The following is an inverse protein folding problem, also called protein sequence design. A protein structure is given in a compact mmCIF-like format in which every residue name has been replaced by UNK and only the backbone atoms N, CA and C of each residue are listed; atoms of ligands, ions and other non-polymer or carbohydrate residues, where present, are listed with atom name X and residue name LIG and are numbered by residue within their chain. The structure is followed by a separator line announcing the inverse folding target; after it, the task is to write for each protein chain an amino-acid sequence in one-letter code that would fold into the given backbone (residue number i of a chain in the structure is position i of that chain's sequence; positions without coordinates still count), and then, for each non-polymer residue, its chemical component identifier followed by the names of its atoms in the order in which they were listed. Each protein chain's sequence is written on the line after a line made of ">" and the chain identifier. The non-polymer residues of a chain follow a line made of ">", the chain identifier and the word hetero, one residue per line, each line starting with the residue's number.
data_IF_282728294725
#
_entry.id   IF_282728294725
#
_cell.length_a   1.000
_cell.length_b   1.000
_cell.length_c   1.000
_cell.angle_alpha   90.00
_cell.angle_beta   90.00
_cell.angle_gamma   90.00
#
_symmetry.space_group_name_H-M   'P 1'
#
loop_
_entity.id
_entity.type
_entity.pdbx_description
1 polymer ?
#
# COMPACT_ATOMS: atom_id res chain seq x y z
N UNK A 1 16.28 -28.64 8.06
CA UNK A 1 15.83 -27.12 8.36
C UNK A 1 14.57 -27.35 7.34
N UNK A 2 13.48 -26.95 8.06
CA UNK A 2 12.15 -26.94 7.63
C UNK A 2 12.13 -25.38 7.12
N UNK A 3 12.15 -25.36 5.63
CA UNK A 3 11.86 -23.94 5.07
C UNK A 3 10.29 -23.83 4.72
N UNK A 4 10.18 -22.77 5.11
CA UNK A 4 8.54 -22.28 5.17
C UNK A 4 8.46 -21.24 3.84
N UNK A 5 7.85 -21.74 2.39
CA UNK A 5 8.06 -21.19 1.79
C UNK A 5 6.82 -20.07 1.30
N UNK A 6 6.76 -18.62 1.03
CA UNK A 6 5.73 -17.79 0.77
C UNK A 6 4.36 -18.11 0.30
N UNK A 7 3.63 -17.78 0.49
CA UNK A 7 2.61 -18.35 -0.24
C UNK A 7 2.56 -17.34 -1.66
N UNK A 8 1.95 -17.02 -2.75
CA UNK A 8 1.25 -16.49 -3.95
C UNK A 8 0.30 -15.50 -3.18
N UNK A 9 0.88 -14.05 -3.40
CA UNK A 9 0.41 -12.66 -2.55
C UNK A 9 0.55 -12.95 -1.31
N UNK A 10 1.27 -13.83 -0.18
CA UNK A 10 1.29 -13.17 0.97
C UNK A 10 2.36 -12.15 1.41
N UNK A 11 1.35 -11.47 2.36
CA UNK A 11 2.23 -10.22 2.59
C UNK A 11 3.24 -10.86 4.17
N UNK A 12 4.34 -10.39 4.07
CA UNK A 12 5.84 -10.51 4.80
C UNK A 12 5.31 -10.69 6.12
N UNK A 13 4.52 -10.25 6.93
CA UNK A 13 4.06 -9.90 8.20
C UNK A 13 3.45 -11.41 8.31
N UNK A 14 2.23 -11.72 7.76
CA UNK A 14 1.79 -12.61 7.71
C UNK A 14 2.21 -14.10 7.77
N UNK A 15 3.62 -13.76 6.39
CA UNK A 15 4.28 -15.35 6.18
C UNK A 15 5.65 -15.33 7.67
N UNK A 16 5.95 -14.33 8.17
CA UNK A 16 6.82 -14.20 9.42
C UNK A 16 5.82 -14.30 10.26
N UNK A 17 4.57 -14.91 10.18
CA UNK A 17 3.56 -15.47 11.12
C UNK A 17 3.45 -16.91 11.22
N UNK A 18 3.99 -17.31 9.54
CA UNK A 18 3.46 -18.65 9.46
C UNK A 18 5.00 -19.44 10.26
N UNK A 19 6.52 -18.49 9.91
CA UNK A 19 7.63 -18.78 10.10
C UNK A 19 7.88 -19.23 11.86
N UNK A 20 6.92 -18.37 12.21
CA UNK A 20 7.14 -18.48 13.80
C UNK A 20 6.86 -19.72 14.65
N UNK A 21 5.64 -20.20 13.88
CA UNK A 21 4.72 -21.12 14.16
C UNK A 21 5.86 -22.81 14.02
N UNK A 22 6.70 -22.74 13.52
CA UNK A 22 7.58 -24.14 13.35
C UNK A 22 9.07 -23.63 14.08
N UNK A 23 9.45 -22.28 14.56
CA UNK A 23 10.71 -21.87 15.06
C UNK A 23 10.90 -21.45 16.77
N UNK A 24 9.70 -21.59 17.11
CA UNK A 24 9.68 -20.73 18.58
C UNK A 24 7.97 -20.29 19.03
N UNK A 25 7.02 -20.14 18.41
CA UNK A 25 5.80 -20.03 18.33
C UNK A 25 5.57 -18.90 19.17
N UNK A 26 6.16 -18.15 18.44
CA UNK A 26 5.63 -16.69 18.47
C UNK A 26 4.94 -15.44 18.42
N UNK A 27 4.21 -15.24 19.34
CA UNK A 27 3.07 -14.38 19.42
C UNK A 27 2.75 -13.17 18.59
N UNK A 28 3.78 -12.72 18.54
CA UNK A 28 4.05 -10.98 17.73
C UNK A 28 5.28 -11.03 16.84
N UNK A 29 4.92 -10.03 16.26
CA UNK A 29 6.75 -9.41 15.41
C UNK A 29 7.34 -9.09 16.51
N UNK A 30 6.92 -8.24 17.47
CA UNK A 30 7.80 -8.09 18.93
C UNK A 30 8.76 -9.33 19.57
N UNK A 31 8.19 -10.06 19.68
CA UNK A 31 8.34 -11.23 20.18
C UNK A 31 9.54 -12.24 18.96
N UNK A 32 9.42 -12.28 17.98
CA UNK A 32 10.13 -12.74 16.27
C UNK A 32 11.28 -11.60 16.72
N UNK A 33 11.22 -10.76 16.37
CA UNK A 33 12.18 -9.68 16.53
C UNK A 33 13.34 -9.78 17.54
N UNK A 34 12.73 -10.23 18.74
CA UNK A 34 13.48 -10.20 19.92
C UNK A 34 14.30 -11.19 19.82
N UNK A 35 13.47 -12.34 19.16
CA UNK A 35 14.83 -13.76 19.02
C UNK A 35 15.34 -13.43 18.41
N UNK A 36 15.03 -12.93 17.34
CA UNK A 36 16.34 -12.48 15.73
C UNK A 36 17.48 -12.01 16.10
N UNK A 37 17.26 -10.59 17.13
CA UNK A 37 18.33 -9.87 17.69
C UNK A 37 19.22 -11.14 18.69
N UNK A 38 18.62 -12.29 19.67
CA UNK A 38 19.36 -12.88 20.40
C UNK A 38 19.87 -14.19 19.54
N UNK A 39 19.44 -14.27 18.70
CA UNK A 39 20.04 -15.39 17.85
C UNK A 39 21.23 -15.37 16.60
N UNK A 40 22.11 -14.06 17.31
CA UNK A 40 22.64 -13.84 16.20
C UNK A 40 22.50 -13.52 14.65
N UNK A 41 21.33 -13.92 14.67
CA UNK A 41 20.51 -14.13 13.28
C UNK A 41 19.76 -12.65 12.49
N UNK A 42 19.82 -11.60 13.42
CA UNK A 42 19.47 -10.62 12.95
C UNK A 42 20.67 -9.67 12.70
N UNK A 43 20.58 -9.42 11.41
CA UNK A 43 21.48 -8.57 10.76
C UNK A 43 21.92 -7.38 11.73
N UNK A 44 23.25 -7.25 12.04
CA UNK A 44 23.82 -6.26 13.13
C UNK A 44 24.05 -4.80 12.49
N UNK A 45 23.41 -4.53 11.17
CA UNK A 45 23.27 -2.69 10.93
C UNK A 45 21.82 -1.93 11.29
N UNK A 46 21.74 -0.99 11.86
CA UNK A 46 20.51 -0.50 12.27
C UNK A 46 19.39 -0.27 11.25
N UNK A 47 18.80 -1.62 10.72
CA UNK A 47 17.98 -1.29 9.56
C UNK A 47 16.72 -1.71 10.66
N UNK A 48 16.48 -1.14 11.96
CA UNK A 48 15.15 -0.93 12.37
C UNK A 48 13.72 -1.37 11.22
N UNK A 49 13.81 -2.21 11.64
CA UNK A 49 11.99 -2.52 10.85
C UNK A 49 11.76 -3.31 9.94
N UNK A 50 13.02 -3.85 8.68
CA UNK A 50 13.01 -5.29 8.18
C UNK A 50 13.73 -6.26 8.34
N UNK A 51 14.56 -6.30 9.63
CA UNK A 51 14.89 -7.53 9.87
C UNK A 51 14.35 -9.27 9.72
N UNK A 52 13.10 -8.64 10.13
CA UNK A 52 12.24 -10.33 9.68
C UNK A 52 11.99 -10.19 8.07
N UNK A 53 11.85 -9.44 7.17
CA UNK A 53 12.39 -9.59 5.70
C UNK A 53 12.78 -10.22 5.02
N UNK A 54 14.21 -9.50 5.92
CA UNK A 54 15.79 -9.95 5.38
C UNK A 54 15.86 -11.43 5.65
N UNK A 55 15.28 -11.46 6.96
CA UNK A 55 16.04 -13.18 7.67
C UNK A 55 15.28 -13.55 6.64
N UNK A 56 13.96 -13.99 6.13
CA UNK A 56 12.46 -14.75 6.05
C UNK A 56 13.08 -14.88 4.65
N UNK A 57 13.91 -13.74 3.57
CA UNK A 57 13.95 -13.58 2.41
C UNK A 57 15.26 -14.48 2.38
N UNK A 58 16.11 -14.64 2.89
CA UNK A 58 17.63 -15.58 3.00
C UNK A 58 16.97 -16.89 3.12
N UNK A 59 16.24 -17.25 4.27
CA UNK A 59 16.00 -18.74 4.45
C UNK A 59 14.89 -19.37 3.50
N UNK A 60 14.54 -18.16 2.45
CA UNK A 60 14.15 -18.90 1.57
C UNK A 60 14.36 -18.77 0.19
N UNK A 61 15.79 -18.62 0.24
CA UNK A 61 16.68 -18.84 -0.52
C UNK A 61 15.74 -17.92 -1.88
N UNK A 62 15.15 -16.52 -1.90
CA UNK A 62 14.53 -15.84 -2.03
C UNK A 62 15.36 -14.47 -2.24
N UNK A 63 15.81 -13.65 -3.43
CA UNK A 63 16.49 -12.10 -3.34
C UNK A 63 15.82 -11.13 -2.21
N UNK A 64 16.60 -10.29 -1.46
CA UNK A 64 15.68 -9.35 -0.94
C UNK A 64 14.51 -8.44 -1.79
N UNK A 65 15.27 -8.13 -2.63
CA UNK A 65 14.60 -7.14 -3.98
C UNK A 65 13.29 -8.14 -4.09
N UNK A 66 13.09 -8.92 -5.11
CA UNK A 66 12.27 -10.04 -5.13
C UNK A 66 11.08 -10.34 -4.05
N UNK A 67 11.62 -10.48 -2.39
CA UNK A 67 10.88 -10.73 -1.54
C UNK A 67 10.43 -8.89 -1.20
N UNK A 68 10.78 -7.93 -1.19
CA UNK A 68 10.01 -7.09 -0.94
C UNK A 68 9.20 -6.56 -2.42
N UNK A 69 9.20 -6.53 -3.58
CA UNK A 69 8.46 -6.54 -4.57
C UNK A 69 7.60 -7.60 -5.02
N UNK A 70 7.64 -9.21 -3.86
CA UNK A 70 6.38 -10.04 -3.99
C UNK A 70 5.72 -10.07 -3.00
N UNK A 71 6.26 -9.74 -1.73
CA UNK A 71 5.46 -10.18 -0.30
C UNK A 71 5.88 -8.43 1.17
N UNK A 72 5.56 -7.16 -0.07
CA UNK A 72 5.27 -6.47 0.88
C UNK A 72 4.27 -5.24 0.31
N UNK A 73 4.17 -4.36 1.11
CA UNK A 73 2.96 -3.10 0.33
C UNK A 73 4.17 -1.85 -0.40
N UNK A 74 5.40 -2.30 -0.21
CA UNK A 74 6.26 -1.17 -0.95
C UNK A 74 6.13 -0.45 -2.27
N UNK A 75 5.49 -1.87 -3.16
CA UNK A 75 5.57 -1.55 -4.32
C UNK A 75 4.22 -0.34 -4.67
N UNK A 76 3.34 -0.45 -3.76
CA UNK A 76 1.93 0.38 -4.54
C UNK A 76 2.53 1.71 -3.67
N UNK A 77 3.39 1.93 -2.80
CA UNK A 77 3.50 3.44 -1.91
C UNK A 77 5.08 4.12 -2.79
N UNK A 78 5.59 3.22 -3.56
CA UNK A 78 6.84 3.75 -4.74
C UNK A 78 5.64 4.63 -5.62
N UNK A 79 5.76 5.58 -5.77
CA UNK A 79 5.04 6.76 -6.53
C UNK A 79 5.48 6.78 -8.17
N UNK A 80 5.97 7.67 -8.28
CA UNK A 80 6.71 8.00 -9.91
C UNK A 80 7.78 7.69 -9.38
N UNK A 81 9.22 7.16 -9.61
CA UNK A 81 10.58 7.10 -9.44
C UNK A 81 11.49 7.72 -10.36
N UNK A 82 12.19 8.75 -10.62
CA UNK A 82 13.00 9.36 -11.25
C UNK A 82 14.18 8.30 -11.82
N UNK A 83 14.51 8.69 -13.09
CA UNK A 83 15.40 7.41 -13.39
C UNK A 83 16.37 7.37 -13.45
N UNK A 84 17.22 8.12 -12.18
CA UNK A 84 18.55 8.39 -11.06
C UNK A 84 19.08 6.93 -10.62
N UNK A 85 18.23 6.22 -10.69
CA UNK A 85 18.59 4.96 -9.83
C UNK A 85 19.42 3.76 -10.32
N UNK A 86 19.98 4.43 -11.55
CA UNK A 86 21.12 3.76 -12.41
C UNK A 86 22.41 3.94 -12.19
N UNK A 87 22.84 5.68 -11.86
CA UNK A 87 24.10 5.93 -11.74
C UNK A 87 24.46 6.49 -10.53
N UNK A 88 24.28 6.18 -9.13
CA UNK A 88 25.46 6.93 -7.94
C UNK A 88 25.40 6.30 -6.70
N UNK A 89 26.43 5.28 -6.74
CA UNK A 89 26.67 4.64 -5.19
C UNK A 89 26.09 4.26 -4.23
N UNK A 90 25.94 3.72 -3.98
CA UNK A 90 26.02 2.40 -3.10
C UNK A 90 25.50 2.82 -1.65
N UNK A 91 25.88 3.97 -1.69
CA UNK A 91 26.31 4.79 0.20
C UNK A 91 25.58 5.33 0.81
N UNK A 92 24.80 6.63 0.01
CA UNK A 92 23.91 7.60 0.83
C UNK A 92 22.20 8.14 0.47
N UNK A 93 21.81 7.48 -0.86
CA UNK A 93 20.87 7.29 -1.13
C UNK A 93 19.53 6.48 -0.55
N UNK A 94 20.72 5.36 -1.21
CA UNK A 94 19.97 3.95 -0.93
C UNK A 94 19.13 4.08 0.85
N UNK A 95 20.55 4.33 1.66
CA UNK A 95 20.16 4.32 3.01
C UNK A 95 18.80 5.58 3.32
N UNK A 96 19.01 6.70 2.83
CA UNK A 96 17.74 7.21 3.68
C UNK A 96 16.22 7.06 2.66
N UNK A 97 16.37 6.37 1.39
CA UNK A 97 15.19 5.21 0.92
C UNK A 97 14.52 4.41 1.64
N UNK A 98 15.76 3.40 2.41
CA UNK A 98 15.91 2.06 3.28
C UNK A 98 15.30 2.77 4.48
N UNK A 99 15.55 4.09 4.96
CA UNK A 99 15.16 5.11 6.04
C UNK A 99 13.61 5.40 6.23
N UNK A 100 12.93 5.82 4.89
CA UNK A 100 11.49 5.60 5.25
C UNK A 100 10.61 4.72 4.72
N UNK A 101 11.33 3.63 4.45
CA UNK A 101 10.59 2.45 3.86
C UNK A 101 10.81 1.50 5.36
N UNK A 102 11.40 1.87 6.12
CA UNK A 102 11.13 0.83 7.90
C UNK A 102 10.09 0.29 8.45
N UNK A 103 8.77 1.04 8.35
CA UNK A 103 7.74 0.55 9.29
C UNK A 103 6.61 0.79 8.44
N UNK A 104 6.43 1.63 7.30
CA UNK A 104 5.35 2.20 6.63
C UNK A 104 5.31 1.45 5.20
N UNK A 105 6.20 0.19 4.85
CA UNK A 105 6.15 -0.54 3.46
C UNK A 105 5.42 -1.99 3.94
N UNK A 106 4.92 -2.38 5.41
CA UNK A 106 4.43 -3.47 5.76
C UNK A 106 3.45 -3.34 5.91
N UNK A 107 2.76 -2.25 5.97
CA UNK A 107 1.12 -1.68 6.25
C UNK A 107 0.77 -0.79 5.47
N UNK A 108 0.10 -0.38 4.69
CA UNK A 108 -0.64 0.87 4.59
C UNK A 108 -1.62 1.40 4.94
N UNK A 109 -1.54 3.20 5.12
CA UNK A 109 -2.39 4.03 5.60
C UNK A 109 -2.73 4.39 6.98
N UNK A 110 -4.21 4.78 6.83
CA UNK A 110 -4.03 4.69 8.71
C UNK A 110 -4.89 3.48 9.30
N UNK A 111 -4.79 2.66 8.35
CA UNK A 111 -4.86 1.03 8.83
C UNK A 111 -4.10 0.39 9.43
N UNK A 112 -2.82 1.11 9.68
CA UNK A 112 -1.41 0.62 10.09
C UNK A 112 -1.55 -0.95 11.10
N UNK A 113 -2.43 -0.66 11.97
CA UNK A 113 -3.16 -1.70 12.70
C UNK A 113 -3.98 -2.20 12.74
N UNK A 114 -4.61 -2.83 11.91
CA UNK A 114 -5.56 -3.62 11.22
C UNK A 114 -4.93 -4.79 9.86
N UNK A 115 -5.25 -6.01 10.28
CA UNK A 115 -5.09 -7.41 9.26
C UNK A 115 -6.54 -7.53 8.81
N UNK A 116 -6.51 -7.00 7.20
CA UNK A 116 -7.65 -7.31 6.59
C UNK A 116 -7.80 -8.78 5.77
N UNK A 117 -8.81 -9.10 5.70
CA UNK A 117 -9.14 -10.49 5.20
C UNK A 117 -10.44 -10.88 4.37
N UNK A 118 -10.51 -11.85 3.53
CA UNK A 118 -11.71 -11.75 2.93
C UNK A 118 -12.42 -13.58 3.79
N UNK A 119 -13.46 -14.24 3.78
CA UNK A 119 -13.91 -14.80 4.88
C UNK A 119 -13.60 -15.99 3.23
N UNK A 120 -14.23 -15.91 2.24
CA UNK A 120 -14.28 -17.13 1.05
C UNK A 120 -12.80 -17.53 0.64
N UNK A 121 -12.06 -16.57 0.96
CA UNK A 121 -10.15 -16.73 0.77
C UNK A 121 -10.28 -17.26 1.72
N UNK A 122 -10.28 -17.25 2.94
CA UNK A 122 -9.81 -17.81 4.15
C UNK A 122 -10.23 -19.28 4.37
N UNK A 123 -11.72 -19.54 4.16
CA UNK A 123 -12.22 -20.79 3.53
C UNK A 123 -11.66 -21.63 2.66
N UNK A 124 -11.31 -21.02 1.47
CA UNK A 124 -11.24 -21.43 0.27
C UNK A 124 -9.93 -22.30 0.51
N UNK A 125 -9.08 -21.00 0.77
CA UNK A 125 -7.12 -21.50 1.23
C UNK A 125 -6.95 -23.19 2.18
N UNK A 126 -8.24 -22.83 3.30
CA UNK A 126 -7.82 -24.13 3.84
C UNK A 126 -8.36 -25.06 3.35
N UNK A 127 -9.59 -25.11 2.36
CA UNK A 127 -9.38 -26.24 1.51
C UNK A 127 -9.13 -26.94 0.70
N UNK A 128 -8.15 -25.98 0.18
CA UNK A 128 -7.19 -26.43 -0.67
C UNK A 128 -5.90 -26.58 -0.10
N UNK A 129 -5.52 -26.18 0.50
CA UNK A 129 -3.75 -25.82 0.78
C UNK A 129 -3.58 -26.80 2.62
N UNK A 130 -5.01 -26.70 3.50
CA UNK A 130 -4.80 -27.34 4.53
C UNK A 130 -4.58 -25.71 5.56
N UNK A 131 -4.50 -24.68 5.08
CA UNK A 131 -4.19 -23.75 6.16
C UNK A 131 -4.49 -22.21 5.14
N UNK A 132 -4.57 -20.65 5.57
CA UNK A 132 -4.65 -19.72 4.69
C UNK A 132 -3.49 -18.85 5.03
N UNK A 133 -3.39 -17.61 4.26
CA UNK A 133 -2.47 -16.83 4.31
C UNK A 133 -3.16 -15.26 4.27
N UNK A 134 -2.23 -14.44 4.68
CA UNK A 134 -2.72 -12.98 4.08
C UNK A 134 -2.32 -12.67 3.25
N UNK A 135 -3.25 -11.98 2.47
CA UNK A 135 -2.92 -11.53 0.61
C UNK A 135 -2.61 -9.71 1.18
N UNK A 136 -1.59 -9.40 0.14
CA UNK A 136 -1.24 -8.06 0.12
C UNK A 136 -2.31 -7.86 -0.34
N UNK A 137 -3.15 -7.46 -1.39
CA UNK A 137 -4.10 -6.63 -1.93
C UNK A 137 -4.87 -6.22 -1.45
N UNK A 138 -5.57 -7.29 -0.01
CA UNK A 138 -6.50 -6.93 0.67
C UNK A 138 -5.80 -6.06 1.78
N UNK A 139 -4.64 -5.86 1.91
CA UNK A 139 -3.82 -4.85 3.25
C UNK A 139 -3.80 -3.31 2.31
N UNK A 140 -4.24 -3.03 1.37
CA UNK A 140 -3.77 -1.79 0.40
C UNK A 140 -5.09 -0.77 1.21
N UNK A 141 -3.93 0.40 1.69
CA UNK A 141 -5.15 2.07 2.15
C UNK A 141 -6.33 1.73 1.44
N UNK A 142 -7.62 2.11 1.76
CA UNK A 142 -8.59 1.93 0.89
C UNK A 142 -9.27 1.47 0.52
N UNK A 143 -9.04 -0.16 0.25
CA UNK A 143 -9.11 -1.72 0.02
C UNK A 143 -10.41 -1.99 1.01
N UNK A 144 -11.92 -1.80 0.54
CA UNK A 144 -12.67 -2.34 1.35
C UNK A 144 -13.44 -3.99 1.03
N UNK A 145 -13.05 -3.95 -0.57
CA UNK A 145 -13.48 -5.67 -0.84
C UNK A 145 -12.35 -6.24 -1.53
N UNK A 146 -12.65 -7.85 -1.86
CA UNK A 146 -11.87 -8.76 -1.86
C UNK A 146 -11.93 -8.47 -3.78
N UNK A 147 -10.40 -8.34 -4.29
CA UNK A 147 -10.62 -8.11 -5.64
C UNK A 147 -11.12 -9.57 -6.62
N UNK A 148 -11.48 -10.99 -5.88
CA UNK A 148 -11.52 -11.97 -6.15
C UNK A 148 -13.01 -12.51 -5.68
N UNK A 149 -13.65 -12.18 -5.12
CA UNK A 149 -15.11 -12.83 -4.56
C UNK A 149 -16.14 -11.43 -4.40
N UNK A 150 -15.46 -10.18 -4.68
CA UNK A 150 -16.20 -8.49 -4.76
C UNK A 150 -16.76 -8.67 -3.12
N UNK A 151 -16.37 -9.58 -2.47
CA UNK A 151 -17.24 -9.42 -0.65
C UNK A 151 -16.29 -8.33 0.06
N UNK A 152 -16.74 -7.61 1.01
CA UNK A 152 -16.69 -6.63 2.11
C UNK A 152 -15.53 -7.73 2.93
N UNK A 153 -14.33 -7.04 2.76
CA UNK A 153 -13.38 -7.26 3.77
C UNK A 153 -13.56 -7.19 4.82
N UNK A 154 -13.50 -8.11 5.96
CA UNK A 154 -13.37 -8.64 7.26
C UNK A 154 -11.99 -7.88 7.79
N UNK A 155 -11.78 -7.43 9.26
CA UNK A 155 -10.68 -7.06 9.47
C UNK A 155 -10.54 -7.66 11.18
N UNK A 156 -9.26 -7.62 11.75
CA UNK A 156 -8.97 -8.14 13.08
C UNK A 156 -7.72 -6.25 13.23
N UNK A 157 -7.76 -6.38 14.42
CA UNK A 157 -7.01 -5.34 15.39
C UNK A 157 -5.46 -5.73 15.98
N UNK A 158 -4.26 -4.89 15.56
CA UNK A 158 -3.46 -5.28 16.30
C UNK A 158 -2.32 -5.96 15.11
N UNK A 159 -1.45 -5.82 15.05
CA UNK A 159 0.01 -6.06 14.10
C UNK A 159 0.13 -7.55 14.45
N UNK A 160 -0.37 -8.49 15.74
CA UNK A 160 -0.10 -9.56 16.25
C UNK A 160 -1.16 -10.33 15.62
N UNK A 161 -2.13 -9.62 14.87
CA UNK A 161 -3.13 -11.04 14.29
C UNK A 161 -2.46 -11.40 13.15
N UNK A 162 -1.50 -11.12 12.30
CA UNK A 162 -0.40 -11.26 11.29
C UNK A 162 0.30 -12.81 11.74
N UNK A 163 -0.06 -13.17 13.11
CA UNK A 163 0.80 -13.99 13.55
C UNK A 163 -0.16 -15.72 13.46
N UNK A 164 -1.14 -14.83 13.26
CA UNK A 164 -2.58 -16.12 12.84
C UNK A 164 -2.39 -15.92 12.07
N UNK A 165 -3.43 -17.18 11.58
CA UNK A 165 -3.79 -17.31 9.99
C UNK A 165 -4.96 -16.78 9.93
N UNK A 166 -5.96 -16.55 8.99
CA UNK A 166 -6.91 -16.00 8.65
C UNK A 166 -7.74 -16.28 9.08
N UNK A 167 -8.20 -17.52 8.60
CA UNK A 167 -9.07 -19.16 8.63
C UNK A 167 -9.09 -18.99 10.64
N UNK A 168 -8.46 -18.78 11.21
CA UNK A 168 -7.81 -19.13 13.35
C UNK A 168 -8.77 -17.62 13.76
N UNK A 169 -9.23 -16.32 12.70
CA UNK A 169 -9.85 -15.24 13.24
C UNK A 169 -10.93 -15.06 12.54
N UNK A 170 -11.66 -16.03 11.51
CA UNK A 170 -13.14 -15.52 11.04
C UNK A 170 -13.76 -15.62 12.13
N UNK A 171 -13.98 -16.15 13.27
CA UNK A 171 -15.34 -15.12 14.60
C UNK A 171 -14.75 -14.04 14.73
N UNK A 172 -13.70 -13.67 14.88
CA UNK A 172 -13.04 -12.25 15.56
C UNK A 172 -12.99 -10.88 14.49
N UNK A 173 -13.51 -11.67 12.82
CA UNK A 173 -13.62 -10.87 12.19
C UNK A 173 -14.46 -9.33 12.44
N UNK A 174 -14.31 -8.58 12.40
CA UNK A 174 -15.38 -7.38 12.52
C UNK A 174 -15.34 -6.80 10.99
N UNK A 175 -16.60 -6.11 10.58
CA UNK A 175 -16.49 -5.40 9.38
C UNK A 175 -16.29 -3.94 9.80
N UNK A 176 -15.78 -3.37 8.59
CA UNK A 176 -15.56 -1.85 8.45
C UNK A 176 -16.90 -0.65 8.05
N UNK A 177 -17.75 -0.37 8.81
CA UNK A 177 -19.37 -0.41 7.99
C UNK A 177 -18.91 0.82 7.23
N UNK A 178 -17.77 1.99 7.37
CA UNK A 178 -17.57 3.11 6.41
C UNK A 178 -17.22 2.83 5.11
N UNK A 179 -16.22 0.93 5.40
CA UNK A 179 -15.89 0.89 3.70
C UNK A 179 -16.58 0.48 3.64
N UNK A 180 -17.56 -0.49 4.02
CA UNK A 180 -18.44 -1.30 3.02
C UNK A 180 -19.78 -0.19 2.62
N UNK A 181 -20.34 0.49 2.99
CA UNK A 181 -20.80 1.35 2.73
C UNK A 181 -20.66 2.20 1.09
N UNK A 182 -19.50 2.01 0.51
CA UNK A 182 -19.06 2.14 -0.74
C UNK A 182 -18.14 1.09 -1.61
N UNK A 183 -18.07 0.11 -1.62
CA UNK A 183 -17.86 -0.81 -2.18
C UNK A 183 -18.25 -0.89 -3.73
N UNK A 184 -19.44 -0.34 -3.80
CA UNK A 184 -20.19 -0.25 -4.97
C UNK A 184 -20.20 1.06 -6.03
N UNK A 185 -19.18 1.79 -4.79
CA UNK A 185 -19.10 3.09 -5.41
C UNK A 185 -17.60 3.44 -6.77
N UNK A 186 -18.43 3.98 -7.55
CA UNK A 186 -17.77 3.58 -9.54
C UNK A 186 -16.23 4.22 -8.97
N UNK A 187 -15.85 5.27 -8.34
CA UNK A 187 -14.54 5.86 -7.84
C UNK A 187 -14.12 4.99 -6.96
N UNK A 188 -14.68 4.87 -6.18
CA UNK A 188 -13.77 3.68 -5.48
C UNK A 188 -13.16 1.87 -5.50
N UNK A 189 -14.35 1.79 -6.67
CA UNK A 189 -13.63 0.51 -7.94
C UNK A 189 -12.72 1.30 -8.14
N UNK A 190 -12.45 2.21 -8.99
CA UNK A 190 -11.46 2.30 -9.92
C UNK A 190 -10.11 2.58 -9.09
N UNK A 191 -10.07 3.24 -7.83
CA UNK A 191 -9.36 3.47 -6.99
C UNK A 191 -8.82 2.26 -6.61
N UNK A 192 -9.40 1.02 -6.77
CA UNK A 192 -9.01 -0.01 -6.28
C UNK A 192 -8.42 -0.87 -6.99
N UNK A 193 -8.66 -0.54 -8.75
CA UNK A 193 -7.85 -0.97 -9.82
C UNK A 193 -6.51 -0.47 -9.78
N UNK A 194 -6.60 0.42 -9.57
CA UNK A 194 -5.03 1.76 -9.45
C UNK A 194 -4.54 0.97 -8.70
N UNK A 195 -5.09 1.06 -7.29
CA UNK A 195 -4.20 0.74 -6.23
C UNK A 195 -3.44 -0.98 -6.41
N UNK A 196 -3.93 -1.69 -6.90
CA UNK A 196 -3.98 -3.00 -7.10
C UNK A 196 -3.08 -2.85 -8.19
N UNK A 197 -3.07 -2.04 -9.28
CA UNK A 197 -1.99 -1.91 -10.54
C UNK A 197 -0.42 -1.49 -10.39
N UNK A 198 -1.03 -0.84 -8.95
CA UNK A 198 0.66 0.16 -8.39
C UNK A 198 0.89 -1.16 -7.06
N UNK A 199 0.81 -2.06 -6.98
CA UNK A 199 1.09 -3.01 -6.05
C UNK A 199 1.43 -4.14 -7.04
N UNK A 200 1.33 -4.73 -8.00
CA UNK A 200 1.61 -5.85 -9.28
C UNK A 200 2.95 -5.31 -10.22
N UNK A 201 2.88 -3.69 -10.50
CA UNK A 201 3.61 -3.86 -11.59
C UNK A 201 5.20 -3.93 -11.78
N UNK A 202 5.70 -4.44 -12.62
CA UNK A 202 6.86 -5.39 -12.38
C UNK A 202 8.17 -3.93 -12.40
N UNK A 203 7.43 -3.01 -12.81
CA UNK A 203 8.59 -1.87 -12.84
C UNK A 203 7.92 -0.82 -12.42
N UNK A 204 8.75 0.44 -12.08
CA UNK A 204 8.23 1.99 -11.79
C UNK A 204 7.89 2.79 -13.02
N UNK A 205 6.62 3.30 -12.58
CA UNK A 205 6.55 4.02 -13.82
C UNK A 205 6.73 4.53 -14.65
N UNK A 206 6.84 4.72 -15.50
CA UNK A 206 7.81 5.69 -16.64
C UNK A 206 7.27 6.81 -16.31
N UNK A 207 8.38 7.82 -16.78
CA UNK A 207 8.92 9.32 -17.18
C UNK A 207 7.55 9.50 -17.56
N UNK A 208 7.21 8.79 -19.09
CA UNK A 208 6.14 9.24 -20.12
C UNK A 208 4.56 9.24 -19.15
N UNK A 209 4.36 8.95 -18.17
CA UNK A 209 3.34 8.74 -16.95
C UNK A 209 3.06 10.40 -17.08
N UNK A 210 4.04 10.90 -16.51
CA UNK A 210 3.81 12.49 -16.07
C UNK A 210 3.46 13.07 -17.08
N UNK A 211 3.63 13.44 -18.51
CA UNK A 211 3.31 13.55 -20.30
C UNK A 211 1.72 13.45 -20.29
N UNK A 212 1.63 12.06 -19.85
CA UNK A 212 -0.31 11.55 -19.95
C UNK A 212 -1.27 12.21 -19.07
N UNK A 213 -0.59 12.35 -18.13
CA UNK A 213 -1.64 12.44 -16.72
C UNK A 213 -1.95 14.36 -17.31
N UNK A 214 -0.43 15.18 -17.19
CA UNK A 214 -0.15 16.71 -17.79
C UNK A 214 -1.96 16.77 -18.97
N UNK A 215 -1.44 15.81 -20.12
CA UNK A 215 -2.56 16.17 -20.99
C UNK A 215 -3.76 15.74 -20.57
N UNK A 216 -4.15 15.20 -19.50
CA UNK A 216 -5.64 13.87 -19.19
C UNK A 216 -5.78 15.07 -18.28
N UNK A 217 -5.25 15.90 -17.50
CA UNK A 217 -5.94 17.18 -16.85
C UNK A 217 -6.34 18.42 -17.64
N UNK A 218 -5.72 18.65 -18.49
CA UNK A 218 -6.36 19.79 -19.33
C UNK A 218 -7.68 18.97 -19.82
N UNK A 219 -7.82 17.84 -20.39
CA UNK A 219 -8.64 17.17 -21.00
C UNK A 219 -9.88 16.89 -20.21
N UNK A 220 -9.97 16.85 -19.12
CA UNK A 220 -10.77 17.29 -17.91
C UNK A 220 -11.11 18.39 -17.04
N UNK A 221 -10.30 19.65 -17.79
CA UNK A 221 -10.58 20.89 -17.67
C UNK A 221 -9.92 20.82 -15.91
N UNK A 222 -8.89 20.68 -15.65
CA UNK A 222 -8.33 20.66 -14.45
C UNK A 222 -7.77 22.25 -14.76
N UNK A 223 -7.75 22.97 -13.78
CA UNK A 223 -7.20 24.38 -13.91
C UNK A 223 -6.31 24.56 -12.67
N UNK A 224 -4.74 24.70 -13.75
CA UNK A 224 -3.97 24.79 -12.75
C UNK A 224 -3.73 26.62 -11.97
N UNK A 225 -4.06 26.14 -10.76
CA UNK A 225 -3.53 27.05 -9.76
C UNK A 225 -2.16 27.37 -9.77
N UNK A 226 -1.66 28.42 -10.39
CA UNK A 226 -0.64 28.95 -10.11
C UNK A 226 -0.57 29.91 -9.01
N UNK A 227 -0.52 28.89 -7.54
CA UNK A 227 -0.65 29.29 -6.26
C UNK A 227 0.24 30.18 -6.06
N UNK A 228 1.14 31.61 -6.69
CA UNK A 228 1.77 32.15 -6.45
C UNK A 228 2.10 33.18 -7.44
N UNK A 229 0.89 33.95 -8.06
CA UNK A 229 0.39 35.29 -8.09
C UNK A 229 -0.13 35.98 -6.69
N UNK A 230 0.99 36.56 -6.12
CA UNK A 230 0.44 37.22 -5.12
C UNK A 230 0.14 36.53 -3.86
N UNK A 231 0.07 35.69 -3.21
CA UNK A 231 -0.03 35.16 -1.90
C UNK A 231 -1.69 35.01 -1.80
N UNK A 232 -2.23 34.95 -3.06
CA UNK A 232 -4.02 34.31 -2.58
C UNK A 232 -4.34 33.31 -3.60
N UNK A 233 -4.96 32.50 -2.62
CA UNK A 233 -5.48 31.19 -2.95
C UNK A 233 -6.63 31.83 -3.42
N UNK A 234 -6.79 31.16 -4.93
CA UNK A 234 -7.96 31.22 -5.65
C UNK A 234 -9.59 30.59 -5.23
N UNK A 235 -10.60 30.91 -4.56
CA UNK A 235 -10.77 30.01 -4.00
C UNK A 235 -12.08 29.36 -4.90
N UNK A 236 -12.25 29.69 -6.02
CA UNK A 236 -12.51 29.12 -7.35
C UNK A 236 -11.96 27.87 -8.42
N UNK A 237 -11.01 27.72 -7.94
CA UNK A 237 -9.79 26.84 -8.98
C UNK A 237 -10.57 25.53 -8.88
N UNK A 238 -10.68 24.88 -10.09
CA UNK A 238 -11.32 23.58 -10.47
C UNK A 238 -9.81 22.56 -10.08
N UNK A 239 -9.53 22.57 -9.13
CA UNK A 239 -8.21 21.48 -8.72
C UNK A 239 -8.73 20.14 -8.82
N UNK A 240 -7.56 19.34 -8.98
CA UNK A 240 -7.62 17.81 -8.66
C UNK A 240 -8.11 17.39 -6.88
N UNK A 241 -7.85 18.39 -6.34
CA UNK A 241 -8.08 17.79 -4.74
C UNK A 241 -10.37 17.97 -4.97
N UNK A 242 -10.20 19.34 -5.25
CA UNK A 242 -11.43 20.02 -5.31
C UNK A 242 -12.64 18.70 -6.60
N UNK A 243 -11.74 18.21 -7.59
CA UNK A 243 -12.74 17.27 -8.09
C UNK A 243 -12.84 15.85 -7.58
N UNK A 244 -12.02 15.48 -6.93
CA UNK A 244 -12.04 14.54 -5.90
C UNK A 244 -12.65 14.38 -4.56
N UNK A 245 -13.02 15.41 -4.10
CA UNK A 245 -14.12 15.94 -2.97
C UNK A 245 -15.10 16.13 -3.59
N UNK A 246 -15.30 16.24 -4.63
CA UNK A 246 -16.86 16.26 -5.16
C UNK A 246 -17.11 14.43 -5.79
N UNK A 247 -16.31 13.81 -6.35
CA UNK A 247 -16.56 12.77 -6.94
C UNK A 247 -16.34 11.64 -6.24
N UNK A 248 -15.67 11.62 -5.07
CA UNK A 248 -15.43 10.44 -4.08
C UNK A 248 -16.38 10.52 -3.04
N UNK A 249 -16.66 9.55 -2.34
CA UNK A 249 -17.79 9.47 -1.14
C UNK A 249 -16.63 10.00 0.00
N UNK A 250 -17.29 11.22 0.78
CA UNK A 250 -16.26 11.99 1.84
C UNK A 250 -15.85 11.02 2.88
N UNK A 251 -16.71 10.16 3.41
CA UNK A 251 -16.66 9.68 4.78
C UNK A 251 -15.44 8.56 3.87
N UNK A 252 -15.56 8.28 3.07
CA UNK A 252 -14.25 6.97 2.35
C UNK A 252 -12.71 7.65 2.85
N UNK A 253 -12.92 8.76 1.50
CA UNK A 253 -12.03 9.79 1.52
C UNK A 253 -11.09 10.13 3.11
N UNK A 254 -11.67 10.67 4.02
CA UNK A 254 -11.57 10.50 5.36
C UNK A 254 -10.61 9.57 6.51
N UNK A 255 -11.90 8.50 6.06
CA UNK A 255 -11.08 7.14 6.55
C UNK A 255 -10.00 6.44 6.14
N UNK A 256 -9.69 7.10 4.54
CA UNK A 256 -8.51 6.37 3.53
C UNK A 256 -7.66 7.06 3.67
N UNK A 257 -7.84 8.23 3.70
CA UNK A 257 -6.52 9.24 3.73
C UNK A 257 -6.61 10.88 4.31
N UNK A 258 -6.83 10.67 5.76
CA UNK A 258 -7.16 11.15 6.82
C UNK A 258 -5.75 12.13 6.96
N UNK A 259 -4.92 12.06 6.27
CA UNK A 259 -3.79 13.39 6.99
C UNK A 259 -3.88 14.36 4.98
N UNK A 260 -4.88 13.87 3.87
CA UNK A 260 -5.11 14.54 2.62
C UNK A 260 -6.07 15.39 3.28
N UNK A 261 -7.80 15.13 3.92
CA UNK A 261 -8.68 15.09 4.09
C UNK A 261 -9.33 15.38 5.22
N UNK A 262 -8.33 15.33 6.32
CA UNK A 262 -9.02 16.10 7.98
C UNK A 262 -8.04 17.29 8.36
N UNK A 263 -8.82 18.16 8.23
CA UNK A 263 -8.85 20.09 8.60
C UNK A 263 -7.62 20.68 7.19
N UNK A 264 -8.05 19.73 5.83
CA UNK A 264 -7.03 20.52 5.40
C UNK A 264 -8.35 21.40 4.19
N UNK A 265 -8.13 22.76 3.26
CA UNK A 265 -8.59 22.89 2.31
C UNK A 265 -8.86 22.81 1.19
N UNK A 266 -10.40 22.14 1.21
CA UNK A 266 -10.72 21.30 -0.34
C UNK A 266 -10.61 21.82 -1.51
N UNK A 267 -10.02 22.80 -1.47
CA UNK A 267 -9.40 23.63 -2.80
C UNK A 267 -7.79 23.72 -3.20
N UNK A 268 -7.07 23.24 -2.22
CA UNK A 268 -6.05 22.44 -2.78
C UNK A 268 -5.29 21.57 -1.58
N UNK A 269 -4.48 20.14 -2.16
CA UNK A 269 -3.63 19.81 -1.29
C UNK A 269 -2.36 19.70 -2.47
N UNK A 270 -0.78 19.79 -1.53
CA UNK A 270 0.24 19.83 -1.78
C UNK A 270 0.78 18.48 -2.69
N UNK A 271 0.12 17.67 -2.40
CA UNK A 271 0.41 16.49 -2.63
C UNK A 271 -0.12 15.70 -3.84
N UNK A 272 -1.13 16.26 -4.16
CA UNK A 272 -2.02 16.18 -5.37
C UNK A 272 -2.09 17.20 -6.58
N UNK A 273 -2.10 18.62 -6.04
CA UNK A 273 -2.04 19.36 -6.94
C UNK A 273 -1.18 20.21 -7.30
N UNK A 274 0.04 20.06 -6.63
CA UNK A 274 1.31 20.63 -7.05
C UNK A 274 1.79 20.42 -8.64
N UNK A 275 2.59 21.86 -9.33
CA UNK A 275 2.62 21.11 -10.74
C UNK A 275 3.81 20.11 -10.89
N UNK A 276 4.34 19.64 -9.78
CA UNK A 276 5.90 18.55 -9.89
C UNK A 276 5.02 17.25 -8.96
N UNK A 277 4.45 17.12 -8.40
CA UNK A 277 4.04 16.19 -7.20
C UNK A 277 4.40 15.05 -7.69
N UNK A 278 4.75 14.65 -8.99
CA UNK A 278 5.39 13.46 -9.86
C UNK A 278 6.73 13.41 -9.52
N UNK A 279 7.61 14.56 -9.19
CA UNK A 279 8.73 14.16 -9.30
C UNK A 279 9.77 14.20 -8.14
N UNK A 280 9.41 13.96 -6.98
CA UNK A 280 10.31 13.57 -5.89
C UNK A 280 9.51 13.43 -4.28
N UNK A 281 8.13 13.69 -4.29
CA UNK A 281 7.71 14.04 -2.84
C UNK A 281 6.14 13.22 -2.57
N UNK A 282 5.65 13.11 -3.78
CA UNK A 282 4.17 12.65 -3.65
C UNK A 282 4.03 10.83 -3.46
N UNK A 283 2.82 10.75 -1.96
CA UNK A 283 2.84 9.02 -1.53
C UNK A 283 2.14 8.98 -3.21
N UNK A 284 2.63 7.40 -2.98
CA UNK A 284 2.36 6.25 -3.53
C UNK A 284 0.42 6.09 -3.45
N UNK A 285 -0.12 6.62 -2.43
CA UNK A 285 -1.56 6.88 -2.30
C UNK A 285 -2.31 7.90 -3.25
N UNK A 286 -1.41 9.18 -3.12
CA UNK A 286 -1.85 10.28 -3.37
C UNK A 286 -1.79 9.95 -5.09
N UNK A 287 -0.80 9.75 -5.81
CA UNK A 287 -0.58 9.39 -6.91
C UNK A 287 -1.71 8.78 -8.09
N UNK A 288 -1.83 7.24 -6.86
CA UNK A 288 -3.13 6.40 -7.10
C UNK A 288 -4.76 6.99 -7.19
N UNK A 289 -5.01 7.54 -6.18
CA UNK A 289 -6.30 8.55 -6.22
C UNK A 289 -6.15 9.65 -6.92
N UNK A 290 -4.81 9.90 -7.68
CA UNK A 290 -5.15 11.61 -8.77
C UNK A 290 -5.50 10.39 -9.92
N UNK A 291 -4.85 9.08 -10.37
CA UNK A 291 -5.12 8.16 -11.55
C UNK A 291 -6.42 7.60 -11.80
N UNK A 292 -7.08 7.37 -10.29
CA UNK A 292 -8.39 7.10 -10.23
C UNK A 292 -9.31 8.02 -10.74
N UNK A 293 -9.06 9.41 -10.47
CA UNK A 293 -9.79 10.52 -10.89
C UNK A 293 -9.57 10.61 -12.57
N UNK A 294 -8.20 10.55 -12.64
CA UNK A 294 -7.55 11.10 -14.06
C UNK A 294 -7.94 10.15 -15.12
N UNK A 295 -7.81 8.88 -15.04
CA UNK A 295 -8.40 7.68 -16.02
C UNK A 295 -9.62 7.01 -15.76
N UNK A 296 -10.22 6.08 -16.98
CA UNK A 296 -11.37 5.60 -16.55
C UNK A 296 -10.72 3.97 -16.23
N UNK A 297 -9.52 3.87 -16.51
CA UNK A 297 -9.19 2.58 -16.51
C UNK A 297 -7.33 2.31 -16.41
N UNK A 298 -7.13 0.89 -16.10
CA UNK A 298 -6.10 0.96 -15.85
C UNK A 298 -5.20 0.77 -17.44
N UNK A 299 -5.79 0.10 -18.25
CA UNK A 299 -5.84 0.22 -19.70
C UNK A 299 -5.31 1.33 -20.11
N UNK A 300 -5.50 2.57 -20.31
CA UNK A 300 -5.12 3.63 -20.31
C UNK A 300 -3.83 4.07 -20.17
N UNK A 301 -3.05 3.53 -19.79
CA UNK A 301 -1.51 3.69 -18.85
C UNK A 301 -0.59 3.26 -20.23
N UNK A 302 -1.33 2.53 -20.93
CA UNK A 302 -0.60 1.11 -21.53
C UNK A 302 -0.44 1.61 -22.97
N UNK A 303 -1.05 2.96 -23.46
CA UNK A 303 -1.67 3.04 -24.95
C UNK A 303 -0.68 4.52 -25.31
#
# INVERSE_FOLDING_TARGET
>A
MIAVDPMNDEIGLGHAGRFSRFFGGFASLNDFQRWLRRSGMGYTEPHFGLQHVEFVAHRTNITLSDYIEKHTLIPARRGLEWEGLDGHSEDDAGAVRRSTLKFRGLIDGPDMNIAKFCASCATGDVREHGFSWWRRDHQLGGICACFVHGEPLLFVRGLESFFAAPHKVLSSGLALPYLHEHVDHPMVLRYAQFARYMLYRDRAMDVGLGQLVEARKYEVGVEFVYAQYKGRRCPHAKTISTHIHQDFPERWLRASFPNLFLGTDPVYHPDIDRDEPWRSQASGRGVTLCMAFLFSSVSELSS
#
